data_IF_402149847139
#
_entry.id   IF_402149847139
#
_cell.length_a   1.000
_cell.length_b   1.000
_cell.length_c   1.000
_cell.angle_alpha   90.00
_cell.angle_beta   90.00
_cell.angle_gamma   90.00
#
_symmetry.space_group_name_H-M   'P 1'
#
loop_
_entity.id
_entity.type
_entity.pdbx_description
1 polymer ?
#
# COMPACT_ATOMS: atom_id res chain seq x y z
N UNK A 1 3.19 5.74 -13.24
CA UNK A 1 3.83 4.41 -12.81
C UNK A 1 3.03 3.43 -12.32
N UNK A 2 2.93 1.99 -12.53
CA UNK A 2 1.76 1.45 -12.70
C UNK A 2 2.42 0.10 -11.54
N UNK A 3 1.68 0.32 -10.80
CA UNK A 3 1.46 -1.37 -9.23
C UNK A 3 0.96 -2.78 -10.37
N UNK A 4 1.05 -2.41 -11.35
CA UNK A 4 0.15 -3.95 -11.86
C UNK A 4 1.73 -4.70 -12.59
N UNK A 5 1.56 -5.97 -11.99
CA UNK A 5 1.96 -7.51 -12.64
C UNK A 5 1.32 -7.73 -13.83
N UNK A 6 1.53 -7.30 -15.63
CA UNK A 6 0.78 -7.84 -16.19
C UNK A 6 1.50 -9.27 -16.52
N UNK A 7 0.59 -9.83 -16.10
CA UNK A 7 1.07 -11.65 -16.93
C UNK A 7 0.34 -11.37 -17.98
N UNK A 8 1.42 -11.08 -18.68
CA UNK A 8 1.11 -11.86 -19.85
C UNK A 8 0.56 -13.02 -20.57
N UNK A 9 0.22 -14.06 -20.59
CA UNK A 9 -0.68 -15.26 -20.56
C UNK A 9 0.17 -15.59 -22.23
N UNK A 10 1.15 -16.22 -22.83
CA UNK A 10 1.29 -16.56 -24.41
C UNK A 10 -0.23 -17.36 -24.70
N UNK A 11 -0.72 -17.42 -25.66
CA UNK A 11 -1.73 -17.35 -26.30
C UNK A 11 -1.24 -19.01 -26.58
N UNK A 12 -1.49 -20.14 -26.17
CA UNK A 12 -1.08 -21.63 -26.66
C UNK A 12 -2.09 -21.80 -27.14
N UNK A 13 -1.81 -22.65 -28.75
CA UNK A 13 -3.07 -22.92 -29.42
C UNK A 13 -3.32 -24.40 -28.40
N UNK A 14 -5.21 -24.78 -28.48
CA UNK A 14 -5.07 -25.79 -29.08
C UNK A 14 -5.02 -27.18 -28.56
N UNK A 15 -5.50 -27.73 -27.57
CA UNK A 15 -5.90 -29.21 -27.26
C UNK A 15 -7.21 -29.05 -26.77
N UNK A 16 -8.08 -29.70 -27.55
CA UNK A 16 -9.55 -29.96 -26.95
C UNK A 16 -9.33 -30.99 -25.98
N UNK A 17 -9.66 -30.34 -24.77
CA UNK A 17 -10.40 -31.20 -23.63
C UNK A 17 -10.94 -30.64 -22.75
N UNK A 18 -12.37 -30.61 -23.07
CA UNK A 18 -13.19 -29.45 -22.08
C UNK A 18 -12.87 -29.82 -20.78
N UNK A 19 -12.07 -29.31 -20.21
CA UNK A 19 -11.60 -29.87 -18.88
C UNK A 19 -13.07 -28.27 -18.04
N UNK A 20 -14.18 -28.28 -17.25
CA UNK A 20 -14.56 -27.02 -17.12
C UNK A 20 -13.71 -27.20 -15.26
N UNK A 21 -12.56 -26.04 -15.69
CA UNK A 21 -12.27 -25.68 -14.93
C UNK A 21 -13.33 -24.59 -14.31
N UNK A 22 -13.78 -25.09 -12.94
CA UNK A 22 -14.31 -24.14 -11.87
C UNK A 22 -13.16 -23.22 -11.82
N UNK A 23 -12.97 -21.92 -12.46
CA UNK A 23 -12.49 -20.64 -11.96
C UNK A 23 -12.69 -20.60 -10.33
N UNK A 24 -12.21 -20.89 -9.50
CA UNK A 24 -12.57 -20.57 -8.30
C UNK A 24 -11.85 -18.78 -7.82
N UNK A 25 -12.76 -18.15 -8.45
CA UNK A 25 -11.95 -16.41 -8.11
C UNK A 25 -12.20 -16.48 -6.35
N UNK A 26 -10.72 -16.75 -6.24
CA UNK A 26 -10.62 -16.35 -4.82
C UNK A 26 -10.73 -14.97 -4.61
N UNK A 27 -11.45 -14.33 -3.83
CA UNK A 27 -11.48 -13.43 -4.06
C UNK A 27 -10.36 -12.25 -3.38
N UNK A 28 -9.33 -11.69 -4.34
CA UNK A 28 -8.37 -11.33 -3.52
C UNK A 28 -8.81 -9.99 -2.60
N UNK A 29 -8.72 -10.42 -0.93
CA UNK A 29 -8.76 -9.19 -0.23
C UNK A 29 -8.07 -8.39 -0.09
N UNK A 30 -7.82 -6.94 -0.76
CA UNK A 30 -7.11 -5.79 -0.32
C UNK A 30 -7.14 -5.96 1.23
N UNK A 31 -5.74 -5.82 1.81
CA UNK A 31 -5.87 -6.02 2.77
C UNK A 31 -6.22 -4.45 3.41
N UNK A 32 -7.16 -4.31 4.80
CA UNK A 32 -7.76 -3.28 5.03
C UNK A 32 -6.91 -2.71 6.02
N UNK A 33 -6.78 -1.60 6.81
CA UNK A 33 -5.89 -1.44 7.91
C UNK A 33 -6.69 -1.95 8.90
N UNK A 34 -5.68 -2.46 9.53
CA UNK A 34 -6.08 -2.54 11.22
C UNK A 34 -6.93 -2.06 12.07
N UNK A 35 -8.04 -2.69 12.28
CA UNK A 35 -8.88 -1.58 13.85
C UNK A 35 -7.76 -0.96 14.43
N UNK A 36 -8.65 -0.34 14.94
CA UNK A 36 -7.60 0.98 15.97
C UNK A 36 -8.79 1.36 16.58
N UNK A 37 -8.74 2.21 17.88
CA UNK A 37 -9.61 2.94 18.77
C UNK A 37 -9.97 4.33 18.19
N UNK A 38 -9.52 4.79 17.00
CA UNK A 38 -9.88 5.77 16.49
C UNK A 38 -10.78 5.27 15.02
N UNK A 39 -10.91 3.68 14.73
CA UNK A 39 -11.22 3.30 13.27
C UNK A 39 -11.42 1.74 13.81
N UNK A 40 -12.55 1.62 14.44
CA UNK A 40 -12.91 0.29 15.54
C UNK A 40 -12.77 -0.79 14.21
N UNK A 41 -13.34 -0.59 13.32
CA UNK A 41 -13.78 -1.32 11.87
C UNK A 41 -12.93 -1.41 10.81
N UNK A 42 -11.24 -0.69 11.42
CA UNK A 42 -10.32 -0.62 10.31
C UNK A 42 -11.19 0.19 9.00
N UNK A 43 -9.75 0.55 8.53
CA UNK A 43 -10.74 1.72 7.10
C UNK A 43 -9.77 1.20 5.50
N UNK A 44 -10.18 1.59 4.33
CA UNK A 44 -9.39 0.84 3.03
C UNK A 44 -8.80 1.56 2.81
N UNK A 45 -7.44 1.39 2.78
CA UNK A 45 -6.30 2.14 1.54
C UNK A 45 -6.96 2.50 0.43
N UNK A 46 -6.61 3.79 -0.08
CA UNK A 46 -7.55 4.44 -1.54
C UNK A 46 -6.61 3.11 -2.76
N UNK A 47 -7.16 2.72 -3.49
CA UNK A 47 -6.65 1.99 -4.67
C UNK A 47 -5.51 2.70 -5.14
N UNK A 48 -5.48 4.20 -5.41
CA UNK A 48 -4.47 4.74 -6.20
C UNK A 48 -3.00 4.75 -5.25
N UNK A 49 -3.50 3.61 -4.02
CA UNK A 49 -1.78 2.94 -3.12
C UNK A 49 -1.50 1.94 -2.94
N UNK A 50 -1.82 1.25 -4.67
CA UNK A 50 -1.71 -0.28 -5.17
C UNK A 50 -2.83 -1.19 -4.41
N UNK A 51 -3.66 -0.62 -4.11
CA UNK A 51 -5.06 -1.49 -3.75
C UNK A 51 -4.89 -1.92 -1.90
N UNK A 52 -4.01 -1.79 -1.35
CA UNK A 52 -4.22 -1.86 -0.05
C UNK A 52 -2.48 -3.25 0.14
N UNK A 53 -2.60 -3.59 -1.06
CA UNK A 53 -1.68 -4.71 -0.63
C UNK A 53 -0.02 -4.44 -0.40
N UNK A 54 0.20 -3.63 -0.76
CA UNK A 54 1.65 -2.72 -0.82
C UNK A 54 1.59 -1.80 0.47
N UNK A 55 0.67 -1.57 1.65
CA UNK A 55 0.25 -1.06 2.84
C UNK A 55 0.21 -1.59 3.78
N UNK A 56 0.98 -0.95 4.84
CA UNK A 56 0.85 -1.52 6.20
C UNK A 56 0.90 -0.37 7.40
N UNK A 57 0.75 -0.71 8.25
CA UNK A 57 1.06 0.36 9.58
C UNK A 57 2.51 0.13 9.57
N UNK A 58 3.26 1.39 10.58
CA UNK A 58 4.67 1.30 10.81
C UNK A 58 4.93 2.20 12.20
N UNK A 59 5.55 1.54 12.87
CA UNK A 59 5.70 2.27 14.15
C UNK A 59 6.30 3.53 13.81
N UNK A 60 6.03 4.85 14.94
CA UNK A 60 6.39 5.80 14.88
C UNK A 60 8.04 6.18 14.82
N UNK A 61 8.75 5.08 14.86
CA UNK A 61 9.81 5.54 14.64
C UNK A 61 10.46 4.80 13.80
N UNK A 62 9.77 4.34 13.09
CA UNK A 62 9.78 3.75 11.70
C UNK A 62 10.06 5.34 10.48
N UNK A 63 9.36 6.40 10.52
CA UNK A 63 8.78 7.33 10.07
C UNK A 63 9.65 8.96 10.83
N UNK A 64 10.71 9.22 10.68
CA UNK A 64 11.71 10.56 10.89
C UNK A 64 10.36 12.02 9.81
N UNK A 65 10.37 12.88 10.77
CA UNK A 65 10.35 14.19 11.01
C UNK A 65 11.53 15.15 10.60
N UNK A 66 11.40 15.72 9.23
CA UNK A 66 12.97 16.63 9.02
C UNK A 66 12.19 17.79 9.14
N UNK A 67 13.26 19.12 8.56
CA UNK A 67 12.73 19.84 7.62
C UNK A 67 12.45 19.78 6.26
N UNK A 68 13.08 18.63 5.37
CA UNK A 68 12.88 18.53 4.60
C UNK A 68 11.77 17.55 3.84
N UNK A 69 10.92 16.71 4.97
CA UNK A 69 9.88 16.46 4.81
C UNK A 69 10.41 15.02 5.88
N UNK A 70 9.04 14.18 5.51
CA UNK A 70 9.29 12.62 6.16
C UNK A 70 10.61 11.74 5.73
N UNK A 71 10.99 10.88 6.48
CA UNK A 71 12.19 10.36 6.15
C UNK A 71 11.82 8.78 6.55
N UNK A 72 12.15 7.93 5.74
CA UNK A 72 11.52 6.74 5.87
C UNK A 72 12.93 6.22 5.98
N UNK A 73 12.78 5.64 7.52
CA UNK A 73 14.34 5.08 8.22
C UNK A 73 14.72 3.76 7.60
N UNK A 74 14.31 3.25 7.10
CA UNK A 74 14.59 1.85 6.58
C UNK A 74 15.35 1.83 4.97
N UNK A 75 14.71 3.38 4.43
CA UNK A 75 15.25 3.40 3.24
C UNK A 75 16.05 4.32 2.76
N UNK A 76 16.15 5.63 4.07
CA UNK A 76 16.28 6.35 3.95
C UNK A 76 15.58 8.04 2.58
N UNK A 77 14.52 7.70 2.47
CA UNK A 77 13.89 8.49 1.26
C UNK A 77 12.89 9.14 2.13
N UNK A 78 13.38 10.33 1.55
CA UNK A 78 12.48 11.92 1.71
C UNK A 78 11.24 11.79 1.24
N UNK A 79 10.40 11.87 2.02
CA UNK A 79 8.90 12.47 1.36
C UNK A 79 8.51 14.03 1.39
N UNK A 80 8.76 14.62 0.55
CA UNK A 80 9.05 16.18 0.66
C UNK A 80 7.25 16.47 1.77
N UNK A 81 6.85 17.73 2.60
CA UNK A 81 5.94 17.85 2.98
C UNK A 81 4.57 18.19 2.13
N UNK A 82 5.17 19.05 0.89
CA UNK A 82 4.57 19.16 -0.30
C UNK A 82 4.10 18.12 -1.63
N UNK A 83 4.65 16.58 -0.85
CA UNK A 83 4.69 15.71 -1.96
C UNK A 83 3.03 15.25 -1.85
N UNK A 84 2.61 14.95 -3.45
CA UNK A 84 1.43 14.14 -3.63
C UNK A 84 0.98 12.77 -2.72
N UNK A 85 2.19 12.07 -2.87
CA UNK A 85 2.26 10.60 -2.23
C UNK A 85 1.96 10.84 -0.50
N UNK A 86 2.10 11.69 0.16
CA UNK A 86 0.99 12.30 1.42
C UNK A 86 -0.33 12.41 1.29
N UNK A 87 -0.67 11.33 2.41
CA UNK A 87 -1.86 11.19 3.07
C UNK A 87 -2.21 11.47 4.34
N UNK A 88 -3.55 12.01 4.61
CA UNK A 88 -3.55 12.01 5.86
C UNK A 88 -4.44 10.77 6.62
N UNK A 89 -3.58 10.32 7.70
CA UNK A 89 -4.14 9.14 8.35
C UNK A 89 -5.44 9.04 9.29
N UNK A 90 -6.29 8.32 8.82
CA UNK A 90 -7.35 8.50 9.63
C UNK A 90 -7.71 7.87 10.84
N UNK A 91 -6.85 7.19 10.99
CA UNK A 91 -6.66 6.38 12.70
C UNK A 91 -5.71 7.11 13.74
N UNK A 92 -4.64 7.96 13.01
CA UNK A 92 -3.43 8.61 13.62
C UNK A 92 -2.43 8.19 13.38
N UNK A 93 -1.92 6.77 12.87
CA UNK A 93 -0.83 5.88 12.71
C UNK A 93 -0.17 6.31 11.57
N UNK A 94 1.33 6.27 11.45
CA UNK A 94 1.55 5.94 10.18
C UNK A 94 1.15 4.40 9.29
N UNK A 95 1.04 4.78 8.48
CA UNK A 95 0.80 3.86 7.46
C UNK A 95 1.66 4.21 5.88
N UNK A 96 2.76 3.10 5.89
CA UNK A 96 3.27 3.09 4.08
C UNK A 96 3.15 2.03 3.42
N UNK A 97 2.98 2.56 2.33
CA UNK A 97 2.75 2.16 0.87
C UNK A 97 4.10 2.07 -0.13
N UNK A 98 4.35 1.00 0.26
CA UNK A 98 5.76 0.55 -0.75
C UNK A 98 5.43 -0.28 -2.19
N UNK A 99 6.46 -0.41 -3.46
CA UNK A 99 6.12 -1.09 -4.16
C UNK A 99 6.49 -2.41 -3.58
N UNK A 100 5.35 -2.65 -4.25
CA UNK A 100 5.52 -4.58 -3.87
C UNK A 100 5.73 -4.86 -2.18
N UNK A 101 5.17 -4.26 -1.54
CA UNK A 101 5.16 -3.87 -0.20
C UNK A 101 6.83 -4.59 0.28
N UNK A 102 7.67 -4.08 -0.11
CA UNK A 102 8.98 -3.98 0.19
C UNK A 102 9.26 -3.11 1.15
N UNK A 103 10.45 -3.87 2.28
CA UNK A 103 10.57 -3.25 3.15
C UNK A 103 11.90 -1.99 2.74
N UNK A 104 12.49 -2.43 1.63
CA UNK A 104 13.59 -1.29 0.53
C UNK A 104 12.59 -0.58 -0.32
N UNK A 105 11.62 -1.57 -0.73
CA UNK A 105 10.58 -0.82 -1.66
C UNK A 105 10.81 0.92 -1.76
N UNK A 106 10.55 2.00 -3.14
CA UNK A 106 10.24 2.91 -2.75
C UNK A 106 8.59 3.34 -2.28
N UNK A 107 8.33 4.64 -2.10
CA UNK A 107 7.31 4.81 -1.37
C UNK A 107 5.94 5.32 -2.56
N UNK A 108 5.26 4.41 -2.60
CA UNK A 108 3.83 4.93 -3.23
C UNK A 108 2.88 5.87 -2.59
N UNK A 109 2.65 5.50 -1.29
CA UNK A 109 1.48 6.48 -0.31
C UNK A 109 2.63 6.41 0.66
N UNK A 110 1.85 7.61 1.47
CA UNK A 110 2.87 7.79 3.22
C UNK A 110 1.56 8.73 3.75
N UNK A 111 0.65 7.62 4.98
CA UNK A 111 -0.03 7.99 5.82
C UNK A 111 0.22 8.86 7.05
N UNK A 112 0.15 9.76 7.38
CA UNK A 112 0.46 10.40 8.32
C UNK A 112 -0.60 10.80 9.38
N UNK A 113 -0.24 11.33 11.10
CA UNK A 113 -1.14 11.33 11.75
C UNK A 113 -0.94 13.10 11.05
N UNK A 114 -2.70 13.57 11.51
CA UNK A 114 -2.74 15.05 11.30
C UNK A 114 -2.32 15.51 12.23
N UNK A 115 -1.63 16.55 11.68
CA UNK A 115 -0.56 17.61 12.62
C UNK A 115 -1.61 18.29 13.45
N UNK A 116 -1.81 18.25 14.72
CA UNK A 116 -2.17 18.94 15.63
C UNK A 116 -1.51 20.78 15.70
N UNK A 117 -1.98 21.39 15.54
CA UNK A 117 -1.51 22.87 15.55
C UNK A 117 -2.36 23.29 16.70
#
# INVERSE_FOLDING_TARGET
>A
MFCSTLSSLPAGLAGVAASLILSFSVPAFAHDAIPTAAQPNGWKYPFSCCSGYDCREVPGKAISERPEGYVIEGTGEVVAYSDARLKNSPDGQFHWCSVAGASDGRTICLFVPPRSF
#
